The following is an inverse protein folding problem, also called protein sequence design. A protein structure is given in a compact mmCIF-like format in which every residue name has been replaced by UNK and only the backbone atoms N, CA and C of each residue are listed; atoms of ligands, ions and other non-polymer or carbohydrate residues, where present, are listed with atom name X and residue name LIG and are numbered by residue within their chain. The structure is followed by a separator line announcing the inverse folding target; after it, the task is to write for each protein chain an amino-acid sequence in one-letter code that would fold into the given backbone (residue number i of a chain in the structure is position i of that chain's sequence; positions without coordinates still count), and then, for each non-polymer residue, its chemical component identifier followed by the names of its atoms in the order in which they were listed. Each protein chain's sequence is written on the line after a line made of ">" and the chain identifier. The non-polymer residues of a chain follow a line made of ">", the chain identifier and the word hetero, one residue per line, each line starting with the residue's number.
data_IF_961554591386
#
_entry.id   IF_961554591386
#
_cell.length_a   1.000
_cell.length_b   1.000
_cell.length_c   1.000
_cell.angle_alpha   90.00
_cell.angle_beta   90.00
_cell.angle_gamma   90.00
#
_symmetry.space_group_name_H-M   'P 1'
#
loop_
_entity.id
_entity.type
_entity.pdbx_description
1 polymer ?
#
# COMPACT_ATOMS: atom_id res chain seq x y z
N UNK A 1 9.13 -7.13 18.29
CA UNK A 1 7.41 -7.15 17.80
C UNK A 1 7.75 -6.55 16.25
N UNK A 2 7.60 -7.65 15.81
CA UNK A 2 7.23 -7.31 14.01
C UNK A 2 6.10 -6.54 13.84
N UNK A 3 5.84 -5.18 14.16
CA UNK A 3 4.57 -4.79 13.99
C UNK A 3 4.07 -4.21 12.38
N UNK A 4 2.90 -4.46 12.28
CA UNK A 4 1.71 -4.71 10.90
C UNK A 4 1.35 -3.87 10.78
N UNK A 5 1.69 -2.86 9.91
CA UNK A 5 2.40 -2.18 9.35
C UNK A 5 4.06 -1.94 10.01
N UNK A 6 4.87 -1.74 9.30
CA UNK A 6 5.97 -1.32 10.49
C UNK A 6 5.80 0.27 10.07
N UNK A 7 6.84 0.88 11.23
CA UNK A 7 6.34 2.21 11.49
C UNK A 7 6.92 3.21 9.89
N UNK A 8 7.77 2.88 9.15
CA UNK A 8 7.90 3.57 8.27
C UNK A 8 7.11 2.82 6.80
N UNK A 9 6.58 2.20 7.08
CA UNK A 9 5.20 1.78 5.91
C UNK A 9 5.07 3.03 4.60
N UNK A 10 4.52 4.60 5.45
CA UNK A 10 4.36 5.14 4.62
C UNK A 10 5.29 6.18 3.98
N UNK A 11 6.59 6.23 4.31
CA UNK A 11 7.59 6.81 3.70
C UNK A 11 7.97 5.55 2.80
N UNK A 12 7.89 4.39 2.44
CA UNK A 12 8.35 3.33 2.20
C UNK A 12 7.87 2.94 1.03
N UNK A 13 6.36 2.92 1.10
CA UNK A 13 5.73 2.34 0.16
C UNK A 13 5.23 3.86 -0.92
N UNK A 14 5.22 4.96 -0.39
CA UNK A 14 5.10 6.01 -1.44
C UNK A 14 6.37 6.12 -2.20
N UNK A 15 7.88 5.75 -1.19
CA UNK A 15 8.65 6.00 -2.43
C UNK A 15 8.52 4.44 -3.30
N UNK A 16 8.12 3.63 -2.71
CA UNK A 16 7.85 2.60 -3.84
C UNK A 16 6.70 3.09 -5.24
N UNK A 17 5.56 3.34 -4.97
CA UNK A 17 4.98 4.38 -5.65
C UNK A 17 5.39 5.54 -6.72
N UNK A 18 6.36 6.06 -6.27
CA UNK A 18 7.29 7.20 -6.50
C UNK A 18 8.41 6.50 -7.50
N UNK A 19 8.86 4.86 -7.67
CA UNK A 19 9.91 4.46 -8.19
C UNK A 19 9.05 4.31 -9.94
N UNK A 20 10.08 4.60 -10.56
CA UNK A 20 10.67 4.59 -11.95
C UNK A 20 9.99 3.65 -12.48
N UNK A 21 10.84 2.51 -12.09
CA UNK A 21 10.68 1.11 -12.36
C UNK A 21 9.33 0.66 -12.10
N UNK A 22 8.41 0.93 -11.16
CA UNK A 22 6.87 0.55 -10.80
C UNK A 22 6.24 1.24 -11.83
N UNK A 23 5.52 0.54 -12.50
CA UNK A 23 4.65 1.16 -13.52
C UNK A 23 3.14 0.53 -13.50
N UNK A 24 3.45 -0.53 -12.62
CA UNK A 24 1.78 -1.32 -12.08
C UNK A 24 2.05 -1.44 -10.48
N UNK A 25 0.87 -1.37 -10.11
CA UNK A 25 0.89 -1.57 -8.22
C UNK A 25 1.36 -2.70 -8.33
N UNK A 26 0.48 -4.03 -8.40
CA UNK A 26 1.06 -5.33 -8.54
C UNK A 26 3.14 -5.89 -8.48
N UNK A 27 4.02 -4.93 -8.95
CA UNK A 27 5.14 -5.26 -8.88
C UNK A 27 5.60 -4.35 -7.17
N UNK A 28 4.74 -3.29 -6.57
CA UNK A 28 4.73 -3.63 -5.09
C UNK A 28 4.34 -4.60 -4.19
N UNK A 29 5.23 -5.23 -3.56
CA UNK A 29 4.78 -6.55 -2.96
C UNK A 29 5.98 -6.56 -1.20
N UNK A 30 4.42 -5.99 -0.60
CA UNK A 30 5.03 -5.86 0.77
C UNK A 30 4.30 -7.39 1.24
N UNK A 31 5.48 -8.24 1.63
CA UNK A 31 5.14 -9.08 1.98
C UNK A 31 5.35 -9.20 3.85
N UNK A 32 4.14 -9.74 4.09
CA UNK A 32 3.53 -9.84 5.76
C UNK A 32 3.87 -11.18 6.42
N UNK A 33 4.11 -11.45 7.41
CA UNK A 33 3.99 -12.53 7.90
C UNK A 33 2.66 -12.80 8.55
N UNK A 34 1.99 -14.21 7.34
CA UNK A 34 0.59 -13.98 7.42
C UNK A 34 0.48 -14.67 8.79
N UNK A 35 1.16 -15.13 9.70
CA UNK A 35 0.94 -15.72 10.80
C UNK A 35 0.45 -14.96 11.80
N UNK A 36 0.73 -13.44 11.80
CA UNK A 36 1.00 -12.63 12.29
C UNK A 36 -0.20 -11.32 12.48
N UNK A 37 -0.88 -11.87 11.29
CA UNK A 37 -1.79 -10.54 10.89
C UNK A 37 -3.16 -11.04 11.30
N UNK A 38 -3.52 -10.23 12.32
CA UNK A 38 -4.85 -10.42 13.11
C UNK A 38 -5.56 -9.39 12.41
N UNK A 39 -7.06 -9.35 12.35
CA UNK A 39 -7.75 -8.23 11.47
C UNK A 39 -7.07 -6.78 12.35
N UNK A 40 -6.82 -6.57 13.36
CA UNK A 40 -6.46 -5.51 14.43
C UNK A 40 -5.20 -4.91 13.06
N UNK A 41 -4.54 -5.60 12.89
CA UNK A 41 -3.20 -5.23 11.88
C UNK A 41 -3.56 -4.58 10.38
N UNK A 42 -4.77 -6.05 9.77
CA UNK A 42 -4.80 -5.12 8.73
C UNK A 42 -6.00 -4.28 8.74
N UNK A 43 -6.91 -3.66 9.77
CA UNK A 43 -7.65 -2.31 9.84
C UNK A 43 -6.47 -1.68 10.11
N UNK A 44 -5.10 -1.54 10.89
CA UNK A 44 -4.40 -1.08 11.05
C UNK A 44 -3.88 -0.42 9.85
N UNK A 45 -3.27 -1.38 9.33
CA UNK A 45 -3.23 -1.06 7.45
C UNK A 45 -3.61 -0.45 6.25
N UNK A 46 -4.83 -0.62 6.77
CA UNK A 46 -6.28 0.10 5.71
C UNK A 46 -6.00 1.49 6.32
N UNK A 47 -5.62 1.83 7.49
CA UNK A 47 -5.64 3.21 8.32
C UNK A 47 -4.55 3.97 7.59
N UNK A 48 -3.45 3.13 7.79
CA UNK A 48 -2.52 3.38 7.41
C UNK A 48 -2.48 3.84 5.30
N UNK A 49 -2.85 3.22 4.62
CA UNK A 49 -3.53 3.57 3.36
C UNK A 49 -4.17 4.96 3.32
N UNK A 50 -4.85 5.16 4.15
CA UNK A 50 -5.64 6.13 3.51
C UNK A 50 -4.94 7.58 4.55
N UNK A 51 -4.34 6.98 5.31
CA UNK A 51 -3.04 8.28 5.67
C UNK A 51 -1.83 8.30 5.19
N UNK A 52 -1.88 8.21 3.94
CA UNK A 52 -0.81 8.19 2.87
C UNK A 52 -0.90 9.38 2.35
N UNK A 53 0.28 10.38 2.22
CA UNK A 53 0.54 11.02 1.58
C UNK A 53 0.94 10.94 0.22
N UNK A 54 -0.01 10.92 -0.45
CA UNK A 54 0.55 10.26 -2.03
C UNK A 54 0.77 12.00 -2.80
N UNK A 55 1.84 12.36 -3.35
CA UNK A 55 2.49 13.08 -4.11
C UNK A 55 1.97 13.12 -5.60
N UNK A 56 1.79 13.89 -6.09
CA UNK A 56 0.94 14.77 -7.32
C UNK A 56 1.49 13.43 -8.36
N UNK A 57 2.98 13.39 -8.59
CA UNK A 57 3.78 12.25 -9.86
C UNK A 57 3.11 11.06 -9.63
N UNK A 58 2.76 10.64 -8.14
CA UNK A 58 2.69 9.03 -7.78
C UNK A 58 1.28 8.46 -8.83
N UNK A 59 0.25 9.04 -7.83
CA UNK A 59 -0.73 8.56 -8.73
C UNK A 59 -1.33 9.14 -10.35
N UNK A 60 -0.80 9.72 -10.74
CA UNK A 60 -0.91 10.21 -12.46
C UNK A 60 -0.36 9.20 -13.10
N UNK A 61 0.72 8.61 -12.63
CA UNK A 61 1.55 7.20 -13.06
C UNK A 61 0.94 6.43 -13.39
N UNK A 62 -0.10 5.60 -12.18
CA UNK A 62 -1.23 4.76 -12.35
C UNK A 62 -2.44 5.06 -13.49
N UNK A 63 -2.30 5.96 -14.00
CA UNK A 63 -3.48 6.65 -14.50
C UNK A 63 -4.62 7.16 -13.98
N UNK A 64 -4.56 7.40 -12.60
CA UNK A 64 -5.55 7.81 -11.40
C UNK A 64 -6.02 9.46 -11.61
N UNK A 65 -7.15 9.74 -11.12
CA UNK A 65 -7.52 11.05 -11.34
C UNK A 65 -6.96 12.17 -9.90
N UNK A 66 -6.80 11.08 -9.00
CA UNK A 66 -6.41 11.62 -7.94
C UNK A 66 -5.75 10.82 -6.82
N UNK A 67 -4.87 11.21 -5.62
CA UNK A 67 -4.43 10.26 -4.35
C UNK A 67 -5.55 9.54 -4.02
N UNK A 68 -6.99 10.34 -3.88
CA UNK A 68 -7.78 9.48 -3.21
C UNK A 68 -8.52 8.19 -4.24
N UNK A 69 -8.59 8.15 -5.23
CA UNK A 69 -8.63 7.10 -6.15
C UNK A 69 -7.91 5.63 -6.34
N UNK A 70 -6.25 6.42 -6.29
CA UNK A 70 -5.36 5.49 -5.78
C UNK A 70 -5.56 4.79 -4.41
N UNK A 71 -5.52 5.37 -3.37
CA UNK A 71 -5.49 4.65 -2.41
C UNK A 71 -6.96 3.74 -1.95
N UNK A 72 -8.38 4.37 -2.71
CA UNK A 72 -9.35 3.70 -2.95
C UNK A 72 -9.07 2.05 -3.69
N UNK A 73 -7.96 2.38 -4.54
CA UNK A 73 -7.69 1.25 -5.64
C UNK A 73 -7.05 0.16 -4.74
N UNK A 74 -5.62 0.72 -3.80
CA UNK A 74 -4.85 -0.26 -2.85
C UNK A 74 -6.03 -1.02 -1.78
N UNK A 75 -7.23 -0.21 -1.39
CA UNK A 75 -7.94 -0.75 -0.92
C UNK A 75 -9.00 -2.01 -1.03
N UNK A 76 -9.02 -2.17 -2.41
CA UNK A 76 -9.60 -3.22 -3.59
C UNK A 76 -9.08 -4.51 -2.70
N UNK A 77 -9.83 -5.54 -2.49
CA UNK A 77 -9.61 -7.05 -2.22
C UNK A 77 -7.98 -7.61 -3.20
N UNK A 78 -8.39 -7.54 -4.19
CA UNK A 78 -7.93 -7.93 -5.41
C UNK A 78 -6.13 -7.12 -5.35
N UNK A 79 -6.01 -5.90 -5.15
CA UNK A 79 -4.82 -5.37 -5.15
C UNK A 79 -4.35 -5.69 -3.81
N UNK A 80 -4.88 -5.17 -2.47
CA UNK A 80 -4.55 -5.14 -2.11
C UNK A 80 -4.08 -7.04 -1.36
N UNK A 81 -4.84 -7.87 -1.70
CA UNK A 81 -3.72 -9.23 -1.33
C UNK A 81 -2.30 -9.40 -2.51
N UNK A 82 -3.01 -8.56 -3.37
CA UNK A 82 -1.26 -8.80 -4.58
C UNK A 82 -0.62 -8.27 -4.34
N UNK A 83 -0.47 -6.86 -3.81
CA UNK A 83 0.34 -6.47 -2.73
C UNK A 83 1.06 -6.20 -1.40
N UNK A 84 0.11 -6.80 -0.41
CA UNK A 84 0.57 -7.06 0.92
C UNK A 84 0.32 -8.60 1.48
N UNK A 85 0.02 -9.33 0.51
CA UNK A 85 0.01 -10.87 0.38
C UNK A 85 -0.21 -11.32 1.84
N UNK A 86 -1.42 -10.56 2.16
CA UNK A 86 -1.84 -10.99 3.79
C UNK A 86 -2.86 -12.06 3.85
N UNK A 87 -1.69 -13.51 3.11
CA UNK A 87 -2.51 -14.90 3.21
C UNK A 87 -1.75 -15.72 4.37
#
# INVERSE_FOLDING_TARGET
>A
MNEVPPPNFNDQFVKDLLNIDVKKLSQIKWIFDGKKIDKAALEALKNRIDALDIPDPAWKKFGMSSAEELKEKLKTAVIFNDIFKVE
#
